data_IF_163150262651
#
_entry.id   IF_163150262651
#
_cell.length_a   1.000
_cell.length_b   1.000
_cell.length_c   1.000
_cell.angle_alpha   90.00
_cell.angle_beta   90.00
_cell.angle_gamma   90.00
#
_symmetry.space_group_name_H-M   'P 1'
#
loop_
_entity.id
_entity.type
_entity.pdbx_description
1 polymer ?
#
# COMPACT_ATOMS: atom_id res chain seq x y z
N UNK A 1 -23.83 -29.88 -33.61
CA UNK A 1 -23.37 -30.28 -35.22
C UNK A 1 -22.67 -28.42 -35.29
N UNK A 2 -21.44 -28.59 -36.26
CA UNK A 2 -20.38 -27.65 -36.85
C UNK A 2 -20.12 -26.30 -35.78
N UNK A 3 -18.61 -26.46 -36.20
CA UNK A 3 -17.10 -25.49 -35.71
C UNK A 3 -17.45 -24.40 -37.03
N UNK A 4 -17.36 -23.31 -36.36
CA UNK A 4 -16.25 -22.07 -36.91
C UNK A 4 -15.35 -21.18 -36.07
N UNK A 5 -14.09 -21.24 -36.49
CA UNK A 5 -13.13 -20.67 -35.76
C UNK A 5 -13.13 -19.43 -37.06
N UNK A 6 -12.33 -18.09 -35.98
CA UNK A 6 -11.62 -17.12 -37.42
C UNK A 6 -10.53 -16.90 -36.00
N UNK A 7 -9.31 -16.78 -36.48
CA UNK A 7 -8.03 -16.64 -35.76
C UNK A 7 -7.78 -15.20 -36.73
N UNK A 8 -7.36 -14.31 -36.30
CA UNK A 8 -6.61 -13.03 -36.76
C UNK A 8 -5.33 -12.89 -36.58
N UNK A 9 -4.75 -12.48 -37.33
CA UNK A 9 -3.21 -12.76 -37.12
C UNK A 9 -2.25 -11.33 -36.99
N UNK A 10 -1.03 -11.32 -36.25
CA UNK A 10 -0.24 -10.87 -35.63
C UNK A 10 0.51 -9.32 -36.48
N UNK A 11 0.68 -8.10 -35.82
CA UNK A 11 1.70 -6.68 -36.12
C UNK A 11 1.38 -5.92 -35.57
N UNK A 12 2.50 -5.50 -34.35
CA UNK A 12 3.51 -4.93 -34.85
C UNK A 12 4.51 -5.18 -33.27
N UNK A 13 5.80 -4.71 -33.54
CA UNK A 13 7.20 -4.53 -32.85
C UNK A 13 7.48 -3.45 -33.04
N UNK A 14 7.39 -2.26 -32.16
CA UNK A 14 8.40 -1.20 -32.07
C UNK A 14 8.84 -1.27 -30.46
N UNK A 15 10.32 -1.42 -30.43
CA UNK A 15 11.11 -1.56 -29.10
C UNK A 15 11.46 0.44 -29.36
N UNK A 16 11.33 1.00 -28.04
CA UNK A 16 12.51 1.99 -28.02
C UNK A 16 12.54 2.61 -26.17
N UNK A 17 13.29 2.20 -26.18
CA UNK A 17 14.45 2.86 -25.14
C UNK A 17 14.34 3.42 -23.89
N UNK A 18 15.31 2.40 -23.01
CA UNK A 18 15.69 2.62 -21.60
C UNK A 18 16.16 3.84 -21.26
N UNK A 19 16.20 4.86 -20.38
CA UNK A 19 16.59 5.06 -19.63
C UNK A 19 17.08 4.97 -18.18
N UNK A 20 18.79 4.84 -18.61
CA UNK A 20 19.38 4.31 -17.57
C UNK A 20 20.12 5.85 -16.99
N UNK A 21 19.25 5.60 -15.64
CA UNK A 21 19.94 7.15 -14.58
C UNK A 21 21.40 7.02 -14.34
N UNK A 22 22.32 7.50 -14.86
CA UNK A 22 23.40 7.80 -14.55
C UNK A 22 23.77 8.25 -12.58
N UNK A 23 24.60 7.17 -12.05
CA UNK A 23 24.57 7.69 -10.60
C UNK A 23 25.83 8.46 -10.64
N UNK A 24 25.99 9.64 -10.14
CA UNK A 24 26.86 10.86 -10.12
C UNK A 24 28.09 10.06 -9.05
N UNK A 25 29.28 10.07 -9.22
CA UNK A 25 30.59 9.70 -8.60
C UNK A 25 30.67 10.76 -7.35
N UNK A 26 30.49 10.59 -5.73
CA UNK A 26 31.22 11.08 -4.88
C UNK A 26 32.87 11.56 -5.36
N UNK A 27 32.60 13.27 -5.50
CA UNK A 27 33.98 13.61 -5.42
C UNK A 27 34.47 14.14 -4.24
N UNK A 28 35.48 13.70 -4.27
CA UNK A 28 36.31 13.71 -3.02
C UNK A 28 36.63 15.28 -2.16
N UNK A 29 36.69 15.69 -1.18
CA UNK A 29 38.28 15.66 -0.22
C UNK A 29 38.26 17.05 -0.16
N UNK A 30 39.45 17.61 1.15
CA UNK A 30 38.95 18.14 2.08
C UNK A 30 39.04 19.66 2.61
N UNK A 31 38.46 20.43 3.70
CA UNK A 31 39.23 21.18 4.46
C UNK A 31 38.94 21.16 5.39
N UNK A 32 39.87 20.74 6.78
CA UNK A 32 39.34 21.55 7.93
C UNK A 32 40.53 22.70 8.49
N UNK A 33 40.40 22.90 9.47
CA UNK A 33 39.69 23.32 10.54
C UNK A 33 39.73 25.24 10.48
N UNK A 34 38.77 26.16 10.98
CA UNK A 34 38.92 27.35 11.34
C UNK A 34 37.98 27.46 12.67
N UNK A 35 38.67 27.49 13.62
CA UNK A 35 38.17 28.04 15.27
C UNK A 35 38.46 29.20 15.36
N UNK A 36 37.57 30.38 15.70
CA UNK A 36 37.86 30.95 16.72
C UNK A 36 36.99 31.61 17.77
N UNK A 37 37.12 30.80 18.97
CA UNK A 37 37.38 31.51 20.65
C UNK A 37 36.04 32.09 20.77
N UNK A 38 35.41 32.42 21.95
CA UNK A 38 33.77 32.50 22.49
C UNK A 38 33.88 34.07 22.80
N UNK A 39 32.77 34.93 22.42
CA UNK A 39 32.18 35.82 23.10
C UNK A 39 30.74 35.99 23.65
N UNK A 40 30.42 36.19 24.95
CA UNK A 40 28.93 35.97 25.18
C UNK A 40 27.83 37.21 25.43
N UNK A 41 27.13 36.94 24.53
CA UNK A 41 25.89 37.99 24.35
C UNK A 41 24.82 37.80 25.09
N UNK A 42 24.16 37.56 26.36
CA UNK A 42 22.65 37.52 26.65
C UNK A 42 21.87 38.25 26.00
N UNK A 43 20.44 37.27 26.22
CA UNK A 43 19.18 38.21 25.90
C UNK A 43 18.13 36.92 25.33
N UNK A 44 17.66 36.67 26.77
CA UNK A 44 16.05 36.49 26.19
C UNK A 44 15.26 35.88 25.83
N UNK A 45 14.27 34.46 25.92
CA UNK A 45 13.41 34.37 24.54
C UNK A 45 13.64 32.37 25.02
N UNK A 46 13.48 31.51 26.06
CA UNK A 46 13.83 30.23 25.95
C UNK A 46 11.75 30.19 25.39
N UNK A 47 11.53 30.62 24.07
CA UNK A 47 10.34 29.78 24.26
C UNK A 47 9.94 28.37 24.49
N UNK A 48 9.38 27.47 25.40
CA UNK A 48 9.20 26.44 25.45
C UNK A 48 8.25 25.70 24.28
N UNK A 49 9.85 25.18 23.54
CA UNK A 49 8.87 24.29 22.31
C UNK A 49 9.15 23.57 23.19
N UNK A 50 7.65 22.95 23.72
CA UNK A 50 6.90 21.50 23.80
C UNK A 50 7.28 20.64 22.39
N UNK A 51 8.65 20.08 22.64
CA UNK A 51 8.33 19.26 21.85
C UNK A 51 7.68 17.88 22.48
N UNK A 52 6.87 18.31 21.76
CA UNK A 52 4.93 17.69 21.90
C UNK A 52 5.49 16.31 21.03
N UNK A 53 6.42 15.04 21.26
CA UNK A 53 6.49 14.05 20.52
C UNK A 53 4.57 13.60 20.44
N UNK A 54 4.08 13.62 18.99
CA UNK A 54 3.16 12.47 18.76
C UNK A 54 3.99 11.30 18.81
N UNK A 55 3.62 10.91 19.66
CA UNK A 55 4.19 9.88 20.18
C UNK A 55 4.11 8.66 20.99
N UNK A 56 1.92 8.75 20.61
CA UNK A 56 1.50 7.71 21.18
C UNK A 56 -0.32 7.26 21.14
N UNK A 57 -0.65 8.04 19.81
CA UNK A 57 -1.55 7.69 19.57
C UNK A 57 -1.81 6.53 17.96
N UNK A 58 -0.39 6.23 17.27
CA UNK A 58 -0.81 5.46 16.36
C UNK A 58 -0.20 4.42 16.59
N UNK A 59 -0.47 3.83 17.82
CA UNK A 59 0.22 2.20 17.57
C UNK A 59 -1.61 1.37 18.17
N UNK A 60 -2.61 2.06 18.70
CA UNK A 60 -3.45 1.13 18.96
C UNK A 60 -4.60 1.70 17.54
N UNK A 61 -4.23 2.65 16.88
CA UNK A 61 -4.68 3.04 15.13
C UNK A 61 -4.33 1.75 14.26
N UNK A 62 -3.01 1.62 14.75
CA UNK A 62 -2.49 0.43 13.31
C UNK A 62 -2.87 -0.57 13.91
N UNK A 63 -2.76 -0.94 15.12
CA UNK A 63 -3.62 -2.63 15.68
C UNK A 63 -4.81 -2.69 15.18
N UNK A 64 -5.72 -1.78 15.01
CA UNK A 64 -6.99 -1.79 14.91
C UNK A 64 -6.90 -1.86 13.09
N UNK A 65 -6.34 -1.35 12.72
CA UNK A 65 -6.44 -1.67 10.98
C UNK A 65 -5.93 -2.68 10.31
N UNK A 66 -5.31 -3.53 11.41
CA UNK A 66 -4.85 -4.69 10.59
C UNK A 66 -5.50 -5.56 10.72
N UNK A 67 -6.33 -5.68 12.59
CA UNK A 67 -7.06 -6.90 12.76
C UNK A 67 -8.25 -6.55 11.40
N UNK A 68 -8.75 -5.19 11.21
CA UNK A 68 -9.83 -4.78 10.52
C UNK A 68 -9.70 -5.42 9.07
N UNK A 69 -7.96 -5.47 8.84
CA UNK A 69 -8.10 -6.02 6.92
C UNK A 69 -8.77 -7.13 7.21
N UNK A 70 -7.84 -8.52 8.17
CA UNK A 70 -7.96 -9.61 8.68
C UNK A 70 -9.60 -9.68 8.40
N UNK A 71 -10.35 -9.07 8.88
CA UNK A 71 -11.87 -9.58 9.33
C UNK A 71 -12.55 -9.10 7.95
N UNK A 72 -11.86 -8.10 7.31
CA UNK A 72 -12.69 -7.97 5.67
C UNK A 72 -12.06 -8.88 4.88
N UNK A 73 -10.76 -9.49 4.88
CA UNK A 73 -10.44 -10.32 4.06
C UNK A 73 -11.16 -11.68 4.28
N UNK A 74 -11.13 -12.17 5.64
CA UNK A 74 -12.17 -13.41 6.32
C UNK A 74 -13.21 -13.39 5.19
N UNK A 75 -14.47 -11.76 5.63
CA UNK A 75 -15.08 -11.72 4.58
C UNK A 75 -15.05 -12.53 2.93
N UNK A 76 -14.25 -11.17 2.56
CA UNK A 76 -13.79 -11.41 1.17
C UNK A 76 -13.57 -12.68 0.67
N UNK A 77 -13.18 -13.99 1.52
CA UNK A 77 -12.44 -15.02 1.03
C UNK A 77 -13.85 -15.94 1.42
N UNK A 78 -15.29 -15.67 2.82
CA UNK A 78 -16.37 -16.62 2.57
C UNK A 78 -17.56 -16.14 1.29
N UNK A 79 -17.28 -15.13 0.75
CA UNK A 79 -18.14 -14.31 -0.33
C UNK A 79 -18.03 -15.76 -1.45
N UNK A 80 -19.18 -16.13 -1.75
CA UNK A 80 -19.35 -16.95 -3.13
C UNK A 80 -19.22 -16.79 -4.14
N UNK A 81 -18.34 -17.49 -4.73
CA UNK A 81 -17.67 -16.82 -6.28
C UNK A 81 -18.80 -16.00 -7.34
N UNK A 82 -20.53 -16.93 -6.85
CA UNK A 82 -20.97 -16.13 -7.50
C UNK A 82 -21.67 -15.11 -7.55
N UNK A 83 -21.27 -14.43 -6.30
CA UNK A 83 -22.54 -13.61 -5.51
C UNK A 83 -21.17 -12.20 -5.66
N UNK A 84 -22.07 -11.29 -6.87
CA UNK A 84 -21.45 -9.97 -6.88
C UNK A 84 -21.28 -8.82 -6.00
N UNK A 85 -22.87 -9.46 -5.60
CA UNK A 85 -23.22 -8.31 -4.28
C UNK A 85 -21.98 -8.47 -3.41
N UNK A 86 -21.91 -9.46 -3.00
CA UNK A 86 -20.87 -10.03 -1.85
C UNK A 86 -20.04 -9.43 -1.67
N UNK A 87 -19.12 -9.70 -3.12
CA UNK A 87 -17.97 -9.08 -3.26
C UNK A 87 -17.95 -7.19 -3.22
N UNK A 88 -18.98 -6.33 -4.00
CA UNK A 88 -19.20 -4.99 -3.94
C UNK A 88 -19.59 -4.54 -1.95
N UNK A 89 -20.13 -5.29 -1.44
CA UNK A 89 -19.93 -5.19 -0.10
C UNK A 89 -18.81 -5.10 0.30
N UNK A 90 -17.69 -5.99 0.14
CA UNK A 90 -17.03 -5.83 0.74
C UNK A 90 -15.39 -4.50 0.01
N UNK A 91 -15.92 -4.12 -1.19
CA UNK A 91 -15.57 -3.12 -1.90
C UNK A 91 -15.77 -1.84 -1.08
N UNK A 92 -17.24 -1.77 -0.98
CA UNK A 92 -17.45 -0.46 0.51
C UNK A 92 -17.09 -0.54 1.00
N UNK A 93 -16.93 -1.82 2.38
CA UNK A 93 -15.89 -1.59 3.41
C UNK A 93 -15.10 -1.33 3.36
N UNK A 94 -13.96 -1.81 2.82
CA UNK A 94 -12.50 -1.29 2.18
C UNK A 94 -12.28 0.01 2.32
N UNK A 95 -13.16 0.53 1.23
CA UNK A 95 -13.27 2.33 0.73
C UNK A 95 -13.22 2.95 1.86
N UNK A 96 -14.10 2.34 3.15
CA UNK A 96 -14.57 2.88 4.07
C UNK A 96 -13.45 3.13 5.10
N UNK A 97 -12.60 1.83 4.73
CA UNK A 97 -11.97 1.76 6.15
C UNK A 97 -10.71 2.70 5.70
N UNK A 98 -10.31 2.18 4.00
CA UNK A 98 -9.05 3.05 3.84
C UNK A 98 -9.32 4.26 3.94
N UNK A 99 -10.35 5.39 4.24
CA UNK A 99 -11.01 6.63 4.24
C UNK A 99 -10.58 7.24 5.90
N UNK A 100 -10.55 5.56 6.64
CA UNK A 100 -10.10 5.98 8.33
C UNK A 100 -8.84 5.68 8.51
N UNK A 101 -7.51 5.28 7.32
CA UNK A 101 -6.27 5.41 8.02
C UNK A 101 -5.50 6.42 6.80
N UNK A 102 -4.34 5.82 7.01
CA UNK A 102 -3.21 6.92 6.60
C UNK A 102 -2.02 6.40 6.13
N UNK A 103 -0.96 6.57 5.25
CA UNK A 103 0.58 5.82 5.19
C UNK A 103 0.12 4.88 4.43
N UNK A 104 1.12 3.85 4.41
CA UNK A 104 1.03 2.45 3.78
C UNK A 104 -0.21 1.28 4.52
N UNK A 105 -0.78 1.49 5.31
CA UNK A 105 -2.07 0.97 5.58
C UNK A 105 -2.82 1.20 4.83
N UNK A 106 -3.65 2.76 4.38
CA UNK A 106 -4.27 2.84 2.74
C UNK A 106 -3.99 2.42 1.95
N UNK A 107 -2.85 2.22 1.63
CA UNK A 107 -2.73 1.11 0.52
C UNK A 107 -3.11 0.20 0.35
N UNK A 108 -2.76 -0.64 2.02
CA UNK A 108 -3.74 -2.19 2.25
C UNK A 108 -4.68 -2.57 2.23
N UNK A 109 -5.78 -1.30 2.50
CA UNK A 109 -7.28 -1.38 2.31
C UNK A 109 -7.94 -1.11 0.82
N UNK A 110 -6.60 -0.21 -0.04
CA UNK A 110 -6.97 0.16 -1.23
C UNK A 110 -6.65 -1.04 -2.55
N UNK A 111 -5.38 -1.73 -1.93
CA UNK A 111 -5.72 -3.37 -2.93
C UNK A 111 -6.78 -4.24 -2.22
N UNK A 112 -6.98 -4.20 -1.28
CA UNK A 112 -8.26 -4.96 -1.00
C UNK A 112 -9.77 -4.53 -1.37
N UNK A 113 -9.85 -3.54 -1.88
CA UNK A 113 -11.03 -2.86 -2.44
C UNK A 113 -10.92 -3.00 -3.68
N UNK A 114 -9.79 -3.00 -4.69
CA UNK A 114 -9.56 -2.98 -6.00
C UNK A 114 -9.84 -4.77 -6.25
N UNK A 115 -9.31 -5.96 -5.79
CA UNK A 115 -9.27 -7.18 -5.66
C UNK A 115 -11.01 -7.18 -5.82
N UNK A 116 -11.43 -7.00 -4.71
CA UNK A 116 -12.89 -7.05 -4.20
C UNK A 116 -13.89 -6.70 -5.61
N UNK A 117 -13.82 -5.48 -6.10
CA UNK A 117 -14.35 -4.70 -7.39
C UNK A 117 -14.27 -5.58 -8.53
N UNK A 118 -12.93 -6.20 -8.73
CA UNK A 118 -12.53 -6.84 -9.66
C UNK A 118 -13.10 -8.04 -9.85
N UNK A 119 -13.13 -8.70 -8.70
CA UNK A 119 -13.80 -10.54 -8.37
C UNK A 119 -15.36 -9.78 -8.44
N UNK A 120 -16.30 -8.93 -8.48
CA UNK A 120 -17.28 -8.63 -8.43
C UNK A 120 -17.58 -8.43 -10.25
N UNK A 121 -16.50 -7.84 -10.99
CA UNK A 121 -16.95 -7.76 -12.24
C UNK A 121 -16.73 -8.99 -12.98
N UNK A 122 -16.20 -10.36 -12.45
CA UNK A 122 -15.88 -11.51 -12.92
C UNK A 122 -16.89 -12.57 -12.34
N UNK A 123 -17.49 -12.05 -11.46
CA UNK A 123 -18.60 -13.18 -10.46
C UNK A 123 -19.96 -13.38 -11.45
N UNK A 124 -20.04 -14.68 -11.47
CA UNK A 124 -21.24 -15.29 -12.50
C UNK A 124 -21.16 -15.58 -13.90
N UNK A 125 -19.31 -14.99 -14.33
CA UNK A 125 -19.22 -15.71 -15.23
C UNK A 125 -17.91 -16.76 -15.29
N UNK A 126 -17.70 -17.61 -14.09
CA UNK A 126 -17.03 -18.56 -13.41
C UNK A 126 -15.31 -18.08 -13.58
N UNK A 127 -15.19 -16.68 -14.38
CA UNK A 127 -14.06 -16.08 -13.36
C UNK A 127 -13.39 -15.74 -12.37
N UNK A 128 -12.15 -15.45 -11.96
CA UNK A 128 -11.86 -15.53 -10.53
C UNK A 128 -11.17 -13.12 -11.49
N UNK A 129 -10.65 -13.02 -9.69
CA UNK A 129 -10.18 -11.59 -10.28
C UNK A 129 -9.02 -11.85 -11.35
N UNK A 130 -8.93 -10.43 -11.56
CA UNK A 130 -7.41 -10.45 -12.48
C UNK A 130 -6.20 -10.73 -11.74
N UNK A 131 -5.05 -11.39 -11.80
CA UNK A 131 -3.74 -11.47 -11.73
C UNK A 131 -2.89 -9.88 -10.86
N UNK A 132 -3.21 -9.54 -11.21
CA UNK A 132 -2.67 -7.75 -11.01
C UNK A 132 -3.31 -7.92 -9.69
N UNK A 133 -4.30 -7.64 -9.40
CA UNK A 133 -5.30 -7.40 -8.24
C UNK A 133 -4.51 -8.39 -7.18
N UNK A 134 -4.61 -9.44 -7.48
CA UNK A 134 -3.90 -10.42 -6.44
C UNK A 134 -3.07 -10.32 -6.02
N UNK A 135 -1.77 -9.75 -7.07
CA UNK A 135 -0.60 -9.48 -6.52
C UNK A 135 -0.69 -8.21 -5.93
N UNK A 136 -1.18 -6.86 -6.51
CA UNK A 136 -1.07 -5.90 -5.05
C UNK A 136 -2.23 -6.15 -4.16
N UNK A 137 -2.80 -6.94 -3.44
CA UNK A 137 -3.20 -7.41 -2.11
C UNK A 137 -1.74 -7.78 -1.63
N UNK A 138 -1.36 -8.95 -2.18
CA UNK A 138 -0.09 -9.67 -1.90
C UNK A 138 1.23 -8.73 -1.61
N UNK A 139 1.21 -7.21 -2.59
CA UNK A 139 3.07 -6.32 -1.84
C UNK A 139 2.00 -5.36 -1.07
N UNK A 140 0.86 -5.04 -0.99
CA UNK A 140 0.49 -4.44 0.05
C UNK A 140 0.44 -5.45 1.22
N UNK A 141 -0.27 -6.24 1.32
CA UNK A 141 0.50 -7.46 3.01
C UNK A 141 1.95 -7.09 3.03
N UNK A 142 2.39 -7.55 2.50
CA UNK A 142 4.03 -7.47 2.19
C UNK A 142 4.60 -6.18 2.91
N UNK A 143 4.00 -5.53 2.84
CA UNK A 143 4.65 -3.74 2.64
C UNK A 143 4.38 -3.50 3.90
N UNK A 144 3.27 -3.57 4.78
CA UNK A 144 2.76 -3.55 5.89
C UNK A 144 2.74 -4.69 6.88
N UNK A 145 3.23 -5.85 6.61
CA UNK A 145 3.80 -7.09 7.31
C UNK A 145 4.12 -6.54 8.30
N UNK A 146 5.22 -6.05 8.94
CA UNK A 146 6.12 -5.64 9.65
C UNK A 146 5.66 -4.70 10.83
N UNK A 147 4.75 -3.46 9.84
CA UNK A 147 4.27 -2.56 10.80
C UNK A 147 3.01 -3.59 11.60
N UNK A 148 1.82 -4.00 11.21
CA UNK A 148 1.21 -5.29 11.83
C UNK A 148 1.78 -6.40 12.67
N UNK A 149 2.86 -6.74 12.78
CA UNK A 149 3.33 -7.78 13.51
C UNK A 149 4.38 -6.92 14.79
N UNK A 150 4.49 -5.41 14.19
CA UNK A 150 5.16 -5.25 15.70
C UNK A 150 3.86 -4.38 16.69
N UNK A 151 2.49 -4.66 16.04
CA UNK A 151 1.27 -4.73 17.19
C UNK A 151 0.84 -5.67 17.63
N UNK A 152 1.53 -7.39 17.22
CA UNK A 152 1.05 -8.38 17.54
C UNK A 152 -0.26 -8.96 16.57
N UNK A 153 -0.07 -8.30 15.41
CA UNK A 153 -1.25 -9.26 14.32
C UNK A 153 -0.74 -9.60 13.46
N UNK A 154 -1.12 -10.53 13.13
CA UNK A 154 -0.48 -10.94 11.67
C UNK A 154 -1.23 -11.01 10.41
N UNK A 155 -0.89 -10.73 9.67
CA UNK A 155 -1.77 -10.00 8.44
C UNK A 155 -1.87 -11.93 7.56
N UNK A 156 -3.33 -12.31 7.40
CA UNK A 156 -3.83 -12.82 6.69
C UNK A 156 -4.27 -12.81 5.27
N UNK A 157 -3.37 -13.59 4.20
CA UNK A 157 -3.74 -13.66 2.74
C UNK A 157 -4.21 -15.62 2.48
#
# INVERSE_FOLDING_TARGET
MKRILAMAAAAALTALTGCSVSTPAPEGSPTAPSQPTPRPARTEGSFGSSAGSPSSSSSNGAKAACEEFNALFAGYAAVPSSDSEGYEDIYVRAEEAKDTVSGDLRGLFAALSLLAIDHSAAAGSGGGPAQESKDALRDAVFANAGTCTAEGVTLLL
#
